data_IF_566301029591
#
_entry.id   IF_566301029591
#
_cell.length_a   1.000
_cell.length_b   1.000
_cell.length_c   1.000
_cell.angle_alpha   90.00
_cell.angle_beta   90.00
_cell.angle_gamma   90.00
#
_symmetry.space_group_name_H-M   'P 1'
#
loop_
_entity.id
_entity.type
_entity.pdbx_description
1 polymer ?
#
# COMPACT_ATOMS: atom_id res chain seq x y z
N UNK A 1 -6.76 -10.35 4.35
CA UNK A 1 -6.13 -11.30 5.40
C UNK A 1 -5.58 -11.01 6.78
N UNK A 2 -4.88 -11.49 7.65
CA UNK A 2 -4.57 -10.93 8.77
C UNK A 2 -2.96 -11.66 9.32
N UNK A 3 -2.26 -10.49 9.81
CA UNK A 3 -1.33 -10.88 10.35
C UNK A 3 -0.37 -11.58 8.97
N UNK A 4 -0.08 -10.54 7.92
CA UNK A 4 0.88 -10.29 6.96
C UNK A 4 1.96 -9.55 6.87
N UNK A 5 3.06 -9.66 6.79
CA UNK A 5 4.30 -9.39 6.23
C UNK A 5 5.12 -9.28 4.87
N UNK A 6 5.40 -8.52 4.20
CA UNK A 6 5.58 -8.16 3.10
C UNK A 6 6.67 -7.54 3.08
N UNK A 7 8.08 -8.14 3.24
CA UNK A 7 9.67 -7.55 3.05
C UNK A 7 10.40 -7.80 1.90
N UNK A 8 11.70 -6.85 1.85
CA UNK A 8 12.66 -7.32 0.55
C UNK A 8 12.06 -7.84 -0.49
N UNK A 9 10.81 -7.43 -0.98
CA UNK A 9 10.11 -8.29 -2.52
C UNK A 9 10.83 -6.60 -3.11
N UNK A 10 10.66 -6.92 -4.39
CA UNK A 10 9.86 -5.80 -5.84
C UNK A 10 8.97 -6.41 -6.56
N UNK A 11 8.27 -5.02 -6.78
CA UNK A 11 7.52 -4.99 -7.61
C UNK A 11 7.50 -4.23 -9.10
N UNK A 12 8.12 -4.60 -10.10
CA UNK A 12 9.06 -3.90 -11.25
C UNK A 12 7.74 -2.76 -12.01
N UNK A 13 6.61 -3.20 -12.56
CA UNK A 13 6.05 -2.81 -13.30
C UNK A 13 4.80 -3.25 -13.70
N UNK A 14 3.09 -2.49 -12.77
CA UNK A 14 2.06 -2.80 -13.25
C UNK A 14 1.40 -1.35 -13.87
N UNK A 15 0.26 -1.59 -14.60
CA UNK A 15 -0.23 -0.43 -15.49
C UNK A 15 -1.57 0.43 -13.87
N UNK A 16 -1.72 -0.27 -12.94
CA UNK A 16 -2.69 0.30 -11.74
C UNK A 16 -1.97 -0.10 -10.33
N UNK A 17 -2.49 -0.86 -10.11
CA UNK A 17 -2.22 -1.03 -8.25
C UNK A 17 -1.40 -1.88 -8.21
N UNK A 18 -0.10 -1.97 -7.91
CA UNK A 18 0.84 -2.94 -7.44
C UNK A 18 -0.13 -4.06 -5.95
N UNK A 19 0.06 -3.41 -5.09
CA UNK A 19 -0.52 -4.08 -4.08
C UNK A 19 -2.00 -3.59 -3.52
N UNK A 20 -2.59 -4.55 -3.37
CA UNK A 20 -4.17 -4.19 -2.58
C UNK A 20 -4.48 -4.32 -1.01
N UNK A 21 -4.25 -3.55 -0.34
CA UNK A 21 -5.03 -4.25 1.18
C UNK A 21 -6.54 -3.92 1.38
N UNK A 22 -7.28 -4.86 0.93
CA UNK A 22 -8.58 -4.12 0.89
C UNK A 22 -9.35 -5.38 1.49
N UNK A 23 -10.98 -5.16 1.96
CA UNK A 23 -11.74 -6.54 3.00
C UNK A 23 -11.58 -6.51 4.03
N UNK A 24 -11.34 -5.52 4.78
CA UNK A 24 -11.00 -4.91 6.12
C UNK A 24 -9.64 -6.20 6.63
N UNK A 25 -8.68 -6.28 5.50
CA UNK A 25 -7.29 -6.87 6.05
C UNK A 25 -6.17 -6.06 6.88
N UNK A 26 -6.23 -6.64 7.97
CA UNK A 26 -6.01 -6.07 9.13
C UNK A 26 -4.45 -6.51 9.72
N UNK A 27 -3.42 -5.99 10.10
CA UNK A 27 -2.19 -6.21 10.39
C UNK A 27 -1.11 -6.20 9.61
N UNK A 28 -1.21 -5.57 8.59
CA UNK A 28 -0.59 -5.83 7.31
C UNK A 28 0.83 -4.76 7.65
N UNK A 29 1.68 -5.17 7.12
CA UNK A 29 3.11 -4.63 7.12
C UNK A 29 3.70 -4.76 5.85
N UNK A 30 4.30 -3.16 5.42
CA UNK A 30 5.41 -3.74 4.33
C UNK A 30 6.73 -2.74 5.09
N UNK A 31 7.84 -3.54 4.50
CA UNK A 31 9.04 -2.64 5.03
C UNK A 31 10.06 -3.01 3.94
N UNK A 32 10.98 -2.41 3.69
CA UNK A 32 12.15 -2.64 2.45
C UNK A 32 12.06 -3.01 1.29
N UNK A 33 10.90 -2.30 0.79
CA UNK A 33 10.64 -2.98 -0.39
C UNK A 33 10.46 -2.08 -1.72
N UNK A 34 10.08 -2.36 -2.69
CA UNK A 34 10.41 -1.62 -4.24
C UNK A 34 9.15 -1.52 -5.00
N UNK A 35 8.56 -0.63 -5.10
CA UNK A 35 7.48 -0.43 -5.75
C UNK A 35 7.86 0.33 -7.17
N UNK A 36 7.83 -0.11 -8.16
CA UNK A 36 8.16 0.83 -9.65
C UNK A 36 7.26 0.64 -10.92
N UNK A 37 7.52 1.33 -11.42
CA UNK A 37 6.53 1.72 -12.51
C UNK A 37 5.05 1.69 -12.80
N UNK A 38 4.23 2.35 -11.93
CA UNK A 38 2.86 2.07 -11.60
C UNK A 38 2.12 3.19 -11.75
N UNK A 39 0.77 3.04 -11.69
CA UNK A 39 -0.18 4.35 -11.29
C UNK A 39 0.11 4.03 -10.01
N UNK A 40 -0.17 3.67 -9.37
CA UNK A 40 -0.14 3.41 -7.29
C UNK A 40 0.31 2.06 -6.84
N UNK A 41 1.60 2.40 -6.06
CA UNK A 41 2.42 0.73 -5.85
C UNK A 41 1.60 0.32 -4.30
N UNK A 42 0.50 1.14 -3.72
CA UNK A 42 -0.18 0.24 -2.62
C UNK A 42 -1.24 0.99 -2.30
N UNK A 43 -2.70 0.18 -2.68
CA UNK A 43 -3.86 0.83 -2.41
C UNK A 43 -4.42 0.18 -0.70
N UNK A 44 -4.93 0.46 0.27
CA UNK A 44 -5.21 0.53 1.59
C UNK A 44 -7.11 0.62 1.51
N UNK A 45 -7.50 0.03 1.24
CA UNK A 45 -9.58 -0.19 1.07
C UNK A 45 -9.74 -0.21 0.01
N UNK A 46 -10.97 -0.40 -0.29
CA UNK A 46 -11.70 -0.46 -1.18
C UNK A 46 -12.35 1.12 -1.58
N UNK A 47 -12.22 1.45 -2.62
CA UNK A 47 -12.89 3.13 -2.93
C UNK A 47 -14.42 2.36 -3.26
N UNK A 48 -14.88 2.87 -1.98
CA UNK A 48 -16.52 2.34 -1.88
C UNK A 48 -17.40 3.67 -2.18
N UNK A 49 -18.60 4.01 -2.41
CA UNK A 49 -19.72 5.01 -2.38
C UNK A 49 -20.79 4.55 -1.11
N UNK A 50 -20.48 3.43 -0.99
CA UNK A 50 -22.02 2.76 0.19
C UNK A 50 -20.90 2.64 1.40
N UNK A 51 -20.37 1.29 1.23
CA UNK A 51 -19.35 1.11 2.35
C UNK A 51 -18.00 1.35 2.39
N UNK A 52 -17.92 2.15 3.43
CA UNK A 52 -16.47 2.82 4.33
C UNK A 52 -15.76 1.42 4.83
N UNK A 53 -14.79 1.40 4.58
CA UNK A 53 -14.04 -0.15 5.08
C UNK A 53 -13.19 0.89 6.98
N UNK A 54 -13.16 0.45 7.85
CA UNK A 54 -12.71 1.42 8.86
C UNK A 54 -11.66 0.27 10.02
N UNK A 55 -12.17 -0.77 9.85
CA UNK A 55 -11.33 -1.63 10.83
C UNK A 55 -9.73 -2.49 9.63
N UNK A 56 -9.72 -1.72 8.78
CA UNK A 56 -8.09 -2.04 8.21
C UNK A 56 -7.08 -0.95 8.63
N UNK A 57 -5.62 -2.03 8.49
CA UNK A 57 -4.50 -0.83 8.76
C UNK A 57 -3.51 -1.27 8.34
N UNK A 58 -2.63 -0.65 7.98
CA UNK A 58 -1.25 -0.59 7.20
C UNK A 58 -0.67 -0.12 7.84
N UNK A 59 0.89 -0.63 8.19
CA UNK A 59 2.22 0.27 8.50
C UNK A 59 3.21 0.09 7.11
N UNK A 60 3.47 0.88 6.90
CA UNK A 60 4.64 1.20 5.55
C UNK A 60 6.11 1.63 6.12
N UNK A 61 7.06 1.08 5.85
CA UNK A 61 8.41 1.89 6.28
C UNK A 61 9.70 1.21 5.73
N UNK A 62 10.33 2.23 5.45
CA UNK A 62 11.84 1.62 4.96
C UNK A 62 11.56 1.19 3.31
N UNK A 63 10.50 1.65 2.75
CA UNK A 63 10.20 1.41 1.23
C UNK A 63 10.66 2.24 0.35
N UNK A 64 10.89 1.79 -0.89
CA UNK A 64 11.45 2.39 -2.43
C UNK A 64 10.48 2.82 -3.23
N UNK A 65 10.15 4.16 -3.45
CA UNK A 65 8.72 4.02 -4.46
C UNK A 65 8.97 5.04 -5.74
N UNK A 66 9.26 4.48 -7.03
CA UNK A 66 9.58 5.35 -8.04
C UNK A 66 9.16 4.65 -9.18
N UNK A 67 8.97 5.94 -10.20
CA UNK A 67 8.43 6.11 -11.62
C UNK A 67 6.85 5.26 -11.32
N UNK A 68 6.25 6.22 -10.06
CA UNK A 68 4.85 6.16 -9.57
C UNK A 68 4.08 7.50 -10.74
N UNK A 69 3.11 6.78 -11.24
CA UNK A 69 2.26 8.18 -11.94
C UNK A 69 1.37 8.93 -11.01
N UNK A 70 0.70 8.27 -10.03
CA UNK A 70 0.18 9.37 -9.12
C UNK A 70 0.23 8.92 -7.37
N UNK A 71 0.43 7.80 -6.88
CA UNK A 71 0.55 7.66 -5.25
C UNK A 71 1.09 6.35 -5.19
N UNK A 72 2.39 6.47 -3.99
CA UNK A 72 2.89 5.58 -3.63
C UNK A 72 1.91 4.90 -2.17
N UNK A 73 1.02 5.29 -1.52
CA UNK A 73 0.21 4.86 -1.14
C UNK A 73 -1.01 5.42 -1.03
N UNK A 74 -2.11 4.98 -1.61
CA UNK A 74 -3.07 5.52 -1.52
C UNK A 74 -4.00 4.85 -0.66
N UNK A 75 -4.93 5.95 0.60
CA UNK A 75 -5.98 5.13 1.74
C UNK A 75 -7.24 5.89 1.19
N UNK A 76 -8.06 4.58 1.13
CA UNK A 76 -9.46 5.05 1.53
C UNK A 76 -10.25 5.05 2.61
N UNK A 77 -9.47 5.15 4.16
CA UNK A 77 -9.79 4.77 5.06
C UNK A 77 -9.12 4.09 5.33
N UNK A 78 -9.25 3.39 7.25
CA UNK A 78 -8.30 2.81 7.95
C UNK A 78 -7.29 3.75 8.51
N UNK A 79 -6.35 2.94 9.55
CA UNK A 79 -5.29 3.45 9.43
C UNK A 79 -3.84 3.40 9.18
N UNK A 80 -3.54 4.04 9.50
CA UNK A 80 -2.54 4.11 8.19
C UNK A 80 -0.77 4.45 8.81
N UNK A 81 0.24 3.98 9.27
CA UNK A 81 1.55 4.67 9.71
C UNK A 81 2.32 4.35 8.77
N UNK A 82 2.90 5.36 8.19
CA UNK A 82 3.94 5.59 7.17
C UNK A 82 4.97 6.53 7.81
N UNK A 83 6.01 5.79 7.60
CA UNK A 83 7.73 6.30 8.33
C UNK A 83 8.30 5.96 7.43
N UNK A 84 9.59 6.64 7.48
CA UNK A 84 10.62 6.43 6.75
C UNK A 84 11.04 5.71 5.44
N UNK A 85 9.84 6.03 4.46
CA UNK A 85 10.03 5.66 3.21
C UNK A 85 10.52 6.89 2.16
N UNK A 86 11.21 6.19 0.84
CA UNK A 86 12.16 6.81 -0.12
C UNK A 86 10.85 7.19 -1.22
N UNK A 87 10.40 8.29 -1.55
CA UNK A 87 9.64 9.10 -2.57
C UNK A 87 10.42 9.95 -3.17
N UNK A 88 10.91 8.88 -4.85
CA UNK A 88 11.73 9.95 -6.34
C UNK A 88 10.00 10.36 -6.81
#
# INVERSE_FOLDING_TARGET
GTHIWIDHCTFEEYPLVELDVKRGSYGVTISWSRFENAQTACSLGLRADIIKETSQNLTAHHNYFAGLSNDGILSHGGELHVYNNYYE
#
